data_IF_565686464484
#
_entry.id   IF_565686464484
#
_cell.length_a   1.000
_cell.length_b   1.000
_cell.length_c   1.000
_cell.angle_alpha   90.00
_cell.angle_beta   90.00
_cell.angle_gamma   90.00
#
_symmetry.space_group_name_H-M   'P 1'
#
loop_
_entity.id
_entity.type
_entity.pdbx_description
1 polymer ?
#
# COMPACT_ATOMS: atom_id res chain seq x y z
N UNK A 1 -20.43 6.29 22.79
CA UNK A 1 -20.15 5.52 23.64
C UNK A 1 -20.13 3.65 23.19
N UNK A 2 -19.24 3.31 23.03
CA UNK A 2 -19.46 1.89 22.04
C UNK A 2 -18.61 0.99 22.86
N UNK A 3 -19.59 0.42 23.51
CA UNK A 3 -19.08 -0.75 24.44
C UNK A 3 -18.09 -2.04 23.30
N UNK A 4 -17.53 -2.45 23.73
CA UNK A 4 -16.59 -3.57 22.98
C UNK A 4 -17.90 -4.78 22.55
N UNK A 5 -17.74 -4.97 21.63
CA UNK A 5 -19.04 -5.96 20.77
C UNK A 5 -18.88 -7.39 21.27
N UNK A 6 -17.19 -7.28 21.71
CA UNK A 6 -17.43 -9.05 22.28
C UNK A 6 -16.94 -9.14 23.45
N UNK A 7 -17.82 -9.70 24.29
CA UNK A 7 -17.24 -10.27 26.16
C UNK A 7 -15.18 -10.43 25.72
N UNK A 8 -14.58 -10.15 26.89
CA UNK A 8 -13.01 -10.09 26.71
C UNK A 8 -12.69 -11.19 26.95
N UNK A 9 -13.55 -12.56 27.27
CA UNK A 9 -13.56 -13.90 27.50
C UNK A 9 -13.98 -14.14 26.32
N UNK A 10 -14.29 -14.02 24.92
CA UNK A 10 -14.52 -14.60 23.68
C UNK A 10 -13.51 -15.12 23.11
N UNK A 11 -13.45 -16.63 22.41
CA UNK A 11 -12.06 -16.80 21.76
C UNK A 11 -12.30 -15.93 20.59
N UNK A 12 -11.45 -15.03 20.10
CA UNK A 12 -11.73 -14.00 19.14
C UNK A 12 -11.45 -15.25 17.93
N UNK A 13 -12.54 -14.81 17.21
CA UNK A 13 -12.08 -15.80 15.95
C UNK A 13 -11.11 -15.31 15.27
N UNK A 14 -9.89 -15.73 14.47
CA UNK A 14 -8.84 -15.86 13.58
C UNK A 14 -9.86 -14.46 12.73
N UNK A 15 -9.63 -13.39 12.47
CA UNK A 15 -10.33 -12.25 11.37
C UNK A 15 -9.10 -11.16 11.06
N UNK A 16 -9.41 -11.12 9.81
CA UNK A 16 -8.44 -10.47 9.52
C UNK A 16 -9.02 -9.21 9.04
N UNK A 17 -9.14 -7.48 8.43
CA UNK A 17 -9.40 -6.29 7.87
C UNK A 17 -8.87 -6.53 6.77
N UNK A 18 -9.13 -6.67 5.66
CA UNK A 18 -8.83 -7.03 4.59
C UNK A 18 -9.20 -5.41 3.25
N UNK A 19 -7.81 -4.55 3.27
CA UNK A 19 -8.19 -3.57 2.62
C UNK A 19 -7.12 -3.37 1.38
N UNK A 20 -8.05 -2.74 0.37
CA UNK A 20 -7.63 -2.49 -1.06
C UNK A 20 -8.18 -0.88 -0.85
N UNK A 21 -7.02 -0.12 -1.14
CA UNK A 21 -7.19 1.18 -0.84
C UNK A 21 -7.76 1.50 -2.34
N UNK A 22 -7.23 1.67 -3.78
CA UNK A 22 -7.81 1.66 -4.81
C UNK A 22 -7.16 3.28 -5.00
N UNK A 23 -7.60 3.79 -5.83
CA UNK A 23 -7.26 5.31 -6.79
C UNK A 23 -7.48 6.51 -5.78
N UNK A 24 -8.59 6.35 -4.64
CA UNK A 24 -9.26 6.95 -4.06
C UNK A 24 -9.34 6.95 -2.40
N UNK A 25 -8.86 5.63 -1.86
CA UNK A 25 -8.62 5.29 -0.61
C UNK A 25 -7.83 5.76 -0.17
N UNK A 26 -7.51 6.67 1.10
CA UNK A 26 -6.32 6.89 1.66
C UNK A 26 -6.95 6.76 3.11
N UNK A 27 -5.84 7.12 4.35
CA UNK A 27 -6.10 7.12 5.56
C UNK A 27 -5.50 8.36 6.13
N UNK A 28 -6.16 9.32 7.36
CA UNK A 28 -6.43 10.41 7.87
C UNK A 28 -5.51 10.05 9.39
N UNK A 29 -4.49 9.99 10.02
CA UNK A 29 -4.15 10.01 11.42
C UNK A 29 -4.25 11.63 12.47
N UNK A 30 -4.43 11.57 13.29
CA UNK A 30 -4.90 12.44 14.15
C UNK A 30 -4.42 12.05 15.73
N UNK A 31 -3.57 12.60 16.23
CA UNK A 31 -2.98 12.52 17.43
C UNK A 31 -2.91 13.79 18.18
N UNK A 32 -2.13 13.15 19.79
CA UNK A 32 -2.25 14.30 20.40
C UNK A 32 -0.03 14.43 20.58
N UNK A 33 0.44 15.10 20.96
CA UNK A 33 1.78 15.67 20.52
C UNK A 33 2.82 14.51 21.35
N UNK A 34 2.38 13.45 22.12
CA UNK A 34 3.19 12.14 21.76
C UNK A 34 3.41 11.02 21.37
N UNK A 35 2.32 11.55 19.89
CA UNK A 35 2.22 10.23 18.64
C UNK A 35 3.07 11.41 17.56
N UNK A 36 4.73 10.65 17.15
CA UNK A 36 5.86 10.96 16.63
C UNK A 36 5.17 10.46 14.96
N UNK A 37 4.78 11.10 14.30
CA UNK A 37 5.31 10.80 13.14
C UNK A 37 6.51 10.80 12.38
N UNK A 38 6.88 9.43 12.11
CA UNK A 38 8.65 8.88 12.03
C UNK A 38 8.15 9.19 9.67
N UNK A 39 7.39 9.16 9.54
CA UNK A 39 7.47 9.77 8.20
C UNK A 39 7.57 8.42 7.66
N UNK A 40 7.31 7.13 7.88
CA UNK A 40 6.87 5.71 7.32
C UNK A 40 5.36 5.33 6.80
N UNK A 41 5.23 5.60 5.32
CA UNK A 41 4.49 5.22 5.12
C UNK A 41 3.65 6.05 3.96
N UNK A 42 3.43 5.12 3.16
CA UNK A 42 2.30 4.58 2.31
C UNK A 42 1.64 6.25 2.26
N UNK A 43 1.52 7.14 0.69
CA UNK A 43 0.90 8.03 0.22
C UNK A 43 0.44 8.75 0.89
N UNK A 44 0.35 9.78 1.43
CA UNK A 44 0.23 10.77 2.09
C UNK A 44 -0.59 11.29 0.51
N UNK A 45 -1.71 11.06 0.31
CA UNK A 45 -2.77 11.60 -0.71
C UNK A 45 -3.32 12.35 0.19
N UNK A 46 -2.75 14.01 0.30
CA UNK A 46 -3.84 15.28 0.40
C UNK A 46 -5.01 14.75 -0.45
N UNK A 47 -5.99 14.55 -0.01
CA UNK A 47 -7.55 14.97 -0.63
C UNK A 47 -7.57 16.35 -1.28
N UNK A 48 -7.85 17.08 -2.35
CA UNK A 48 -7.81 17.79 -2.67
C UNK A 48 -7.61 19.65 -1.92
N UNK A 49 -6.09 19.32 -2.13
CA UNK A 49 -6.21 21.27 -1.88
C UNK A 49 -6.58 22.10 -3.06
N UNK A 50 -6.84 23.26 -3.25
CA UNK A 50 -7.24 23.45 -4.05
C UNK A 50 -6.26 23.89 -4.66
N UNK A 51 -6.38 23.64 -5.97
CA UNK A 51 -5.45 23.81 -7.14
C UNK A 51 -4.85 25.51 -7.12
N UNK A 52 -4.00 25.51 -6.49
CA UNK A 52 -3.76 26.89 -6.53
C UNK A 52 -2.61 27.22 -4.88
N UNK A 53 -2.76 26.18 -3.92
CA UNK A 53 -2.03 26.83 -2.87
C UNK A 53 -1.18 25.14 -2.15
N UNK A 54 -0.88 24.39 -3.38
CA UNK A 54 0.21 23.38 -3.30
C UNK A 54 1.98 24.49 -3.69
N UNK A 55 2.50 24.41 -2.58
CA UNK A 55 3.70 25.25 -2.80
C UNK A 55 5.26 24.00 -3.24
N UNK A 56 4.70 22.83 -3.14
CA UNK A 56 6.05 22.19 -3.40
C UNK A 56 6.75 21.80 -2.21
N UNK A 57 6.59 22.72 -0.75
CA UNK A 57 7.44 22.73 0.18
C UNK A 57 6.10 22.72 1.09
N UNK A 58 5.54 21.85 1.68
CA UNK A 58 4.65 21.70 2.37
C UNK A 58 5.62 20.53 3.95
N UNK A 59 6.35 21.09 4.31
CA UNK A 59 6.13 20.93 5.92
C UNK A 59 4.59 20.42 6.37
N UNK A 60 4.10 19.42 5.88
CA UNK A 60 2.50 19.29 5.90
C UNK A 60 2.84 19.26 8.07
N UNK A 61 2.64 20.38 8.61
CA UNK A 61 2.79 20.41 10.33
C UNK A 61 0.98 19.83 10.18
N UNK A 62 1.94 18.47 10.98
CA UNK A 62 0.13 17.44 11.40
C UNK A 62 -0.46 18.89 12.78
N UNK A 63 -1.60 19.36 12.09
CA UNK A 63 -2.02 20.36 13.56
C UNK A 63 -1.90 21.49 12.90
N UNK A 64 -2.07 21.93 12.27
CA UNK A 64 -2.76 23.17 11.93
C UNK A 64 -4.57 23.24 12.07
N UNK A 65 -4.84 23.48 13.25
CA UNK A 65 -6.46 23.34 13.33
C UNK A 65 -6.50 22.73 14.89
N UNK A 66 -5.93 22.22 15.67
CA UNK A 66 -5.64 21.82 17.02
C UNK A 66 -5.40 23.10 18.02
N UNK A 67 -6.01 23.32 18.86
CA UNK A 67 -5.35 24.63 20.01
C UNK A 67 -4.24 23.53 20.74
N UNK A 68 -4.16 23.88 22.08
CA UNK A 68 -2.98 23.17 22.80
C UNK A 68 -4.05 22.08 23.67
N UNK A 69 -4.08 21.07 23.56
CA UNK A 69 -4.60 20.19 24.29
C UNK A 69 -3.13 19.34 25.21
N UNK A 70 -3.98 19.84 26.45
CA UNK A 70 -2.90 19.37 27.47
C UNK A 70 -2.90 17.76 27.28
N UNK A 71 -1.69 17.11 27.70
CA UNK A 71 -1.59 15.75 27.87
C UNK A 71 -2.35 14.97 28.61
N UNK A 72 -3.40 14.11 28.13
CA UNK A 72 -4.30 13.49 28.85
C UNK A 72 -5.90 13.97 29.06
N UNK A 73 -6.28 14.81 27.72
CA UNK A 73 -7.37 15.31 27.67
C UNK A 73 -7.93 15.13 26.67
N UNK A 74 -6.64 14.44 25.38
CA UNK A 74 -7.05 14.51 24.24
C UNK A 74 -8.13 13.71 23.78
N UNK A 75 -9.19 13.96 22.72
CA UNK A 75 -10.21 13.58 22.02
C UNK A 75 -10.22 12.98 20.53
N UNK A 76 -10.68 12.06 20.26
CA UNK A 76 -10.63 11.90 18.60
C UNK A 76 -11.62 12.86 17.89
N UNK A 77 -11.28 13.64 17.17
CA UNK A 77 -11.87 14.72 16.05
C UNK A 77 -13.16 13.84 15.71
N UNK A 78 -14.01 14.58 15.29
CA UNK A 78 -15.31 13.81 15.03
C UNK A 78 -14.71 13.23 13.37
N UNK A 79 -15.29 12.39 13.11
CA UNK A 79 -15.18 11.67 11.34
C UNK A 79 -14.98 12.02 10.22
N UNK A 80 -14.62 12.92 9.26
CA UNK A 80 -14.82 13.63 7.96
C UNK A 80 -15.21 12.67 6.78
N UNK A 81 -16.10 12.97 6.68
CA UNK A 81 -16.13 12.26 5.32
C UNK A 81 -16.80 10.80 5.07
N UNK A 82 -16.45 9.74 4.04
CA UNK A 82 -17.02 8.22 4.06
C UNK A 82 -15.90 7.55 4.73
N UNK A 83 -15.73 7.71 6.32
CA UNK A 83 -14.95 6.61 6.87
C UNK A 83 -15.55 5.65 7.03
N UNK A 84 -14.83 4.24 6.53
CA UNK A 84 -15.24 3.10 6.22
C UNK A 84 -14.50 2.09 7.31
N UNK A 85 -13.01 2.61 8.05
CA UNK A 85 -12.93 2.03 9.83
C UNK A 85 -12.53 3.01 10.17
N UNK A 86 -12.32 3.14 11.53
CA UNK A 86 -12.08 3.91 12.22
C UNK A 86 -11.39 3.14 13.28
N UNK A 87 -10.13 3.20 13.65
CA UNK A 87 -9.05 2.93 14.62
C UNK A 87 -8.78 3.53 15.25
N UNK A 88 -8.81 3.66 17.16
CA UNK A 88 -8.55 5.01 17.89
C UNK A 88 -7.86 4.00 19.66
N UNK A 89 -6.81 4.88 19.79
CA UNK A 89 -6.43 4.62 21.27
C UNK A 89 -6.10 5.94 22.00
N UNK A 90 -5.87 6.12 23.27
CA UNK A 90 -5.83 7.72 24.04
C UNK A 90 -5.55 8.31 23.84
N UNK A 91 -4.09 8.00 22.54
CA UNK A 91 -3.56 9.25 21.72
C UNK A 91 -3.48 9.65 20.42
N UNK A 92 -4.02 8.51 19.68
CA UNK A 92 -4.25 8.37 17.85
C UNK A 92 -5.64 7.98 17.39
N UNK A 93 -5.57 8.58 16.45
CA UNK A 93 -7.24 7.95 15.56
C UNK A 93 -6.56 7.78 14.18
N UNK A 94 -7.01 6.71 13.79
CA UNK A 94 -6.30 6.23 11.91
C UNK A 94 -8.28 6.38 11.91
N UNK A 95 -8.34 6.77 10.77
CA UNK A 95 -9.49 7.57 9.90
C UNK A 95 -9.42 6.49 8.51
N UNK A 96 -10.04 5.34 7.93
CA UNK A 96 -9.73 5.25 6.71
C UNK A 96 -11.01 5.34 5.75
N UNK A 97 -10.60 6.44 4.87
CA UNK A 97 -11.76 7.00 3.76
C UNK A 97 -11.79 6.53 2.40
N UNK A 98 -13.02 6.30 1.79
CA UNK A 98 -12.96 6.19 0.77
C UNK A 98 -12.32 4.35 -0.22
N UNK A 99 -11.93 3.77 0.53
CA UNK A 99 -11.10 2.31 0.07
C UNK A 99 -11.87 1.81 -0.73
N UNK A 100 -11.38 0.98 -2.02
CA UNK A 100 -12.49 0.08 -2.80
C UNK A 100 -12.63 -1.17 -1.72
N UNK A 101 -12.17 -1.67 -1.14
CA UNK A 101 -12.58 -2.54 -0.27
C UNK A 101 -12.09 -2.50 1.44
N UNK A 102 -12.79 -2.61 1.96
CA UNK A 102 -12.80 -2.50 3.99
C UNK A 102 -13.48 -4.18 4.36
N UNK A 103 -12.87 -4.91 4.26
CA UNK A 103 -13.55 -6.44 4.75
C UNK A 103 -13.30 -6.86 5.93
N UNK A 104 -14.16 -7.40 6.56
CA UNK A 104 -13.74 -8.88 7.78
C UNK A 104 -14.00 -10.24 7.23
N UNK A 105 -12.72 -10.17 7.02
CA UNK A 105 -12.70 -11.91 5.93
C UNK A 105 -12.03 -12.82 7.18
N UNK A 106 -12.27 -14.24 7.20
CA UNK A 106 -11.85 -15.28 7.60
C UNK A 106 -10.20 -15.72 7.52
N UNK A 107 -9.20 -16.30 8.27
CA UNK A 107 -8.21 -16.74 7.51
C UNK A 107 -8.34 -17.82 6.36
N UNK A 108 -9.33 -18.63 5.89
CA UNK A 108 -9.16 -19.45 4.98
C UNK A 108 -9.77 -18.35 3.70
N UNK A 109 -10.42 -17.13 3.81
CA UNK A 109 -10.45 -16.20 2.90
C UNK A 109 -9.65 -15.56 2.92
N UNK A 110 -8.56 -14.87 3.65
CA UNK A 110 -7.33 -14.54 3.54
C UNK A 110 -6.39 -15.36 2.85
N UNK A 111 -6.26 -16.63 2.95
CA UNK A 111 -5.54 -17.74 2.63
C UNK A 111 -6.00 -17.78 0.94
N UNK A 112 -7.25 -17.84 1.04
CA UNK A 112 -7.74 -18.11 -0.39
C UNK A 112 -7.25 -16.63 -1.47
N UNK A 113 -7.38 -15.31 -0.65
CA UNK A 113 -6.86 -13.96 -1.17
C UNK A 113 -5.19 -13.99 -1.98
N UNK A 114 -4.75 -14.16 -0.62
CA UNK A 114 -3.05 -14.35 -1.18
C UNK A 114 -2.80 -15.43 -1.85
N UNK A 115 -3.49 -16.45 -1.61
CA UNK A 115 -2.87 -17.71 -2.97
C UNK A 115 -3.40 -17.06 -4.47
N UNK A 116 -3.89 -16.35 -4.53
CA UNK A 116 -3.85 -15.80 -5.80
C UNK A 116 -3.11 -14.73 -6.37
N UNK A 117 -1.77 -14.16 -5.27
CA UNK A 117 -0.92 -13.33 -5.58
C UNK A 117 0.06 -13.69 -6.07
N UNK A 118 1.12 -12.85 -7.52
CA UNK A 118 1.95 -13.36 -7.65
C UNK A 118 3.25 -13.29 -6.66
N UNK A 119 4.52 -13.96 -7.22
CA UNK A 119 5.93 -13.56 -5.95
C UNK A 119 5.42 -11.63 -5.58
N UNK A 120 6.11 -11.78 -4.50
CA UNK A 120 6.23 -10.27 -3.99
C UNK A 120 7.70 -9.84 -3.62
N UNK A 121 7.88 -8.97 -4.40
CA UNK A 121 9.70 -8.50 -4.89
C UNK A 121 10.10 -7.73 -3.79
N UNK A 122 9.18 -7.43 -2.41
CA UNK A 122 9.47 -7.49 -1.12
C UNK A 122 9.44 -8.77 0.19
N UNK A 123 9.48 -9.80 -0.69
CA UNK A 123 9.86 -11.07 0.59
C UNK A 123 11.01 -11.13 0.81
N UNK A 124 11.65 -11.45 1.88
CA UNK A 124 12.95 -12.28 2.30
C UNK A 124 13.59 -12.76 1.44
N UNK A 125 14.44 -12.48 0.73
CA UNK A 125 15.37 -13.46 -0.66
C UNK A 125 14.77 -12.93 -1.57
N UNK A 126 13.67 -12.39 -2.23
CA UNK A 126 13.32 -12.24 -3.46
C UNK A 126 13.68 -12.28 -4.69
N UNK A 127 14.65 -11.46 -4.10
CA UNK A 127 15.84 -10.64 -5.46
C UNK A 127 16.77 -12.12 -5.89
N UNK A 128 17.12 -12.84 -5.10
CA UNK A 128 17.97 -13.87 -5.41
C UNK A 128 17.24 -15.40 -5.16
N UNK A 129 15.81 -15.32 -5.14
CA UNK A 129 14.77 -15.93 -5.23
C UNK A 129 14.91 -16.37 -6.63
N UNK A 130 15.09 -17.51 -7.19
CA UNK A 130 15.01 -18.13 -8.81
C UNK A 130 14.08 -18.87 -9.33
N UNK A 131 13.40 -19.41 -8.43
CA UNK A 131 11.55 -19.67 -8.63
C UNK A 131 10.95 -18.55 -8.34
N UNK A 132 10.55 -17.96 -7.92
CA UNK A 132 10.26 -16.06 -8.01
C UNK A 132 10.50 -15.51 -9.48
N UNK A 133 11.95 -15.46 -9.40
CA UNK A 133 12.18 -14.80 -10.49
C UNK A 133 11.52 -15.45 -11.99
N UNK A 134 11.78 -16.92 -11.90
CA UNK A 134 11.33 -18.06 -13.19
C UNK A 134 9.93 -17.69 -13.51
N UNK A 135 9.38 -17.90 -12.20
CA UNK A 135 7.53 -17.71 -12.36
C UNK A 135 7.44 -16.43 -12.81
N UNK A 136 7.72 -14.79 -12.21
CA UNK A 136 7.68 -13.86 -13.23
C UNK A 136 7.71 -14.21 -14.74
N UNK A 137 8.98 -14.29 -15.03
CA UNK A 137 10.08 -14.36 -16.12
C UNK A 137 8.74 -15.13 -17.24
N UNK A 138 8.65 -16.26 -17.32
CA UNK A 138 7.68 -17.33 -17.78
C UNK A 138 6.55 -16.81 -17.76
N UNK A 139 6.08 -16.65 -17.02
CA UNK A 139 4.44 -15.71 -16.39
C UNK A 139 4.48 -14.64 -18.05
N UNK A 140 5.56 -13.72 -17.73
CA UNK A 140 5.25 -12.70 -18.52
C UNK A 140 5.48 -12.68 -19.47
N UNK A 141 6.58 -13.83 -20.14
CA UNK A 141 7.13 -13.88 -21.80
C UNK A 141 5.62 -15.01 -22.84
N UNK A 142 5.07 -15.53 -21.73
CA UNK A 142 3.64 -16.06 -22.59
C UNK A 142 2.52 -15.08 -22.66
N UNK A 143 2.57 -13.94 -22.35
CA UNK A 143 1.45 -12.85 -22.04
C UNK A 143 1.60 -12.01 -23.43
N UNK A 144 0.82 -12.42 -24.64
CA UNK A 144 0.40 -11.53 -25.73
C UNK A 144 0.10 -9.80 -25.23
N UNK A 145 -0.35 -9.50 -24.11
CA UNK A 145 -0.65 -8.16 -23.16
C UNK A 145 0.79 -7.37 -23.21
N UNK A 146 0.70 -6.02 -23.28
CA UNK A 146 1.33 -5.00 -23.10
C UNK A 146 1.79 -5.24 -21.40
N UNK A 147 3.57 -5.05 -21.52
CA UNK A 147 4.52 -5.42 -19.87
C UNK A 147 4.19 -4.09 -19.24
N UNK A 148 3.68 -3.30 -19.64
CA UNK A 148 2.88 -2.25 -18.32
C UNK A 148 1.74 -2.91 -17.95
N UNK A 149 0.97 -2.80 -18.61
CA UNK A 149 -0.11 -4.30 -17.95
C UNK A 149 0.32 -5.84 -17.07
N UNK A 150 1.50 -6.50 -17.76
CA UNK A 150 1.54 -7.39 -16.95
C UNK A 150 1.80 -7.29 -15.15
N UNK A 151 3.27 -6.15 -15.14
CA UNK A 151 3.68 -5.97 -13.97
C UNK A 151 2.79 -4.81 -13.12
N UNK A 152 1.93 -4.76 -13.71
CA UNK A 152 -0.02 -4.46 -12.60
C UNK A 152 -0.48 -5.78 -11.88
N UNK A 153 -0.30 -6.13 -12.85
CA UNK A 153 -1.11 -7.39 -12.54
C UNK A 153 -0.75 -8.43 -11.04
N UNK A 154 -1.15 -8.43 -10.34
CA UNK A 154 -0.95 -9.03 -8.93
C UNK A 154 -0.60 -10.27 -9.15
N UNK A 155 -1.60 -11.01 -9.68
CA UNK A 155 -1.30 -12.54 -10.07
C UNK A 155 -0.12 -12.94 -10.81
N UNK A 156 0.25 -11.91 -11.42
CA UNK A 156 1.99 -12.14 -11.92
C UNK A 156 2.64 -11.83 -11.06
N UNK A 157 2.84 -10.58 -10.31
CA UNK A 157 3.86 -10.12 -9.74
C UNK A 157 2.78 -8.93 -8.38
N UNK A 158 3.21 -9.07 -7.01
CA UNK A 158 2.59 -8.57 -6.34
C UNK A 158 2.90 -6.97 -6.02
N UNK A 159 2.29 -6.18 -5.31
CA UNK A 159 2.80 -4.90 -4.47
C UNK A 159 3.34 -3.85 -5.86
N UNK A 160 3.90 -4.16 -7.08
CA UNK A 160 4.04 -3.12 -8.33
C UNK A 160 2.95 -2.53 -8.25
N UNK A 161 3.16 -1.25 -8.00
CA UNK A 161 2.01 0.16 -8.38
C UNK A 161 2.72 1.12 -9.52
N UNK A 162 1.81 1.93 -9.78
CA UNK A 162 1.89 2.73 -11.27
C UNK A 162 3.45 3.59 -11.17
N UNK A 163 4.21 3.59 -10.03
CA UNK A 163 5.38 4.79 -9.79
C UNK A 163 6.27 3.66 -10.09
N UNK A 164 5.84 2.12 -9.48
CA UNK A 164 7.47 1.17 -9.60
C UNK A 164 7.34 0.69 -11.19
N UNK A 165 6.20 0.01 -11.53
CA UNK A 165 6.05 0.24 -13.48
C UNK A 165 6.74 1.43 -14.00
N UNK A 166 6.57 2.63 -13.93
CA UNK A 166 7.19 3.47 -14.59
C UNK A 166 8.58 3.48 -14.67
N UNK A 167 8.90 3.57 -13.39
CA UNK A 167 10.53 3.76 -13.25
C UNK A 167 10.86 2.17 -13.37
N UNK A 168 10.34 1.29 -13.36
CA UNK A 168 11.62 0.03 -13.61
C UNK A 168 11.73 -0.17 -15.02
N UNK A 169 10.66 -0.23 -15.66
CA UNK A 169 10.77 -0.06 -17.50
C UNK A 169 11.20 1.24 -17.94
N UNK A 170 11.34 2.18 -17.77
CA UNK A 170 12.06 3.14 -17.94
C UNK A 170 14.02 2.95 -17.56
N UNK A 171 13.70 2.80 -16.45
CA UNK A 171 15.30 2.34 -16.34
C UNK A 171 15.83 0.92 -17.14
N UNK A 172 15.05 -0.18 -17.49
CA UNK A 172 15.38 -0.98 -18.16
C UNK A 172 15.26 -1.08 -19.85
N UNK A 173 15.02 0.03 -20.02
CA UNK A 173 14.89 0.74 -21.18
C UNK A 173 13.72 -0.14 -22.26
N UNK A 174 12.41 -0.64 -21.56
CA UNK A 174 11.40 -1.41 -21.78
C UNK A 174 10.33 -0.41 -22.02
N UNK A 175 9.54 -0.43 -23.60
CA UNK A 175 8.37 0.41 -23.78
C UNK A 175 7.52 -0.22 -23.17
N UNK A 176 6.53 0.22 -22.14
CA UNK A 176 5.32 -0.18 -21.48
C UNK A 176 4.34 -0.95 -22.43
N UNK A 177 4.17 -0.55 -23.66
CA UNK A 177 3.27 -1.00 -24.91
C UNK A 177 4.02 -2.36 -25.20
N UNK A 178 5.42 -2.84 -24.86
CA UNK A 178 5.83 -3.84 -26.01
C UNK A 178 5.14 -5.08 -25.20
N UNK A 179 4.71 -5.98 -25.66
CA UNK A 179 4.44 -7.46 -25.54
C UNK A 179 5.30 -8.17 -24.62
N UNK A 180 4.76 -8.95 -23.85
CA UNK A 180 5.61 -9.73 -22.76
C UNK A 180 6.63 -10.67 -23.89
N UNK A 181 5.57 -11.14 -24.51
CA UNK A 181 6.10 -12.61 -25.67
C UNK A 181 6.98 -11.72 -26.64
N UNK A 182 6.96 -10.67 -26.60
CA UNK A 182 8.28 -9.78 -27.35
C UNK A 182 9.30 -9.57 -26.48
N UNK A 183 9.50 -9.74 -25.20
CA UNK A 183 10.72 -9.48 -24.64
C UNK A 183 11.34 -11.13 -23.89
N UNK A 184 12.65 -10.60 -24.36
CA UNK A 184 13.71 -12.16 -24.06
C UNK A 184 13.14 -12.48 -22.44
N UNK A 185 13.50 -13.70 -22.50
CA UNK A 185 13.32 -14.08 -20.51
C UNK A 185 14.60 -13.56 -19.99
N UNK A 186 15.65 -13.67 -20.28
CA UNK A 186 16.94 -12.82 -20.16
C UNK A 186 16.39 -11.40 -19.14
N UNK A 187 15.70 -10.90 -20.23
CA UNK A 187 15.32 -9.33 -19.84
C UNK A 187 14.36 -8.97 -18.82
N UNK A 188 13.74 -10.05 -19.11
CA UNK A 188 12.49 -10.29 -17.72
C UNK A 188 13.12 -10.49 -16.28
N UNK A 189 14.05 -11.26 -16.22
CA UNK A 189 14.75 -11.82 -15.13
C UNK A 189 15.31 -10.57 -14.40
N UNK A 190 16.69 -9.72 -15.35
CA UNK A 190 16.94 -8.45 -15.26
C UNK A 190 16.30 -7.29 -14.65
N UNK A 191 14.17 -7.43 -15.49
CA UNK A 191 13.47 -6.09 -14.65
C UNK A 191 13.19 -6.99 -13.73
N UNK A 192 12.78 -8.41 -13.33
CA UNK A 192 12.29 -8.83 -11.98
C UNK A 192 13.51 -8.44 -10.56
N UNK A 193 14.80 -7.96 -10.71
CA UNK A 193 16.04 -8.01 -10.36
C UNK A 193 15.92 -6.25 -10.00
N UNK A 194 15.46 -5.63 -10.70
CA UNK A 194 15.81 -4.08 -10.93
C UNK A 194 14.24 -3.75 -10.21
N UNK A 195 12.90 -4.31 -9.87
CA UNK A 195 11.70 -4.01 -9.75
C UNK A 195 11.92 -4.47 -8.06
N UNK A 196 12.75 -5.33 -7.56
CA UNK A 196 13.18 -5.74 -6.26
C UNK A 196 13.87 -4.89 -5.76
N UNK A 197 15.18 -4.22 -6.01
CA UNK A 197 15.78 -3.34 -6.11
C UNK A 197 15.17 -1.71 -6.00
N UNK A 198 14.28 -1.26 -6.55
CA UNK A 198 13.35 -0.12 -6.38
C UNK A 198 12.25 -0.47 -5.15
N UNK A 199 11.59 -1.30 -4.72
CA UNK A 199 11.15 -1.23 -4.09
C UNK A 199 11.61 -1.89 -2.93
N UNK A 200 12.06 -2.39 -2.75
CA UNK A 200 13.67 -2.42 -1.54
C UNK A 200 14.44 -0.88 -1.27
N UNK A 201 14.71 -0.25 -2.17
CA UNK A 201 15.16 1.25 -1.78
C UNK A 201 13.73 2.27 -1.68
N UNK A 202 12.67 2.05 -2.20
CA UNK A 202 11.43 2.76 -1.54
C UNK A 202 11.23 2.39 0.23
N UNK A 203 11.03 1.26 0.20
CA UNK A 203 10.98 0.79 1.76
C UNK A 203 11.58 1.24 2.48
N UNK A 204 12.82 1.35 2.59
CA UNK A 204 14.32 2.02 3.24
C UNK A 204 14.26 3.42 3.54
N UNK A 205 14.01 4.14 2.14
CA UNK A 205 13.41 5.54 2.55
C UNK A 205 11.91 5.94 2.71
N UNK A 206 11.05 5.14 3.00
CA UNK A 206 10.11 5.76 3.40
C UNK A 206 8.66 5.95 2.83
N UNK A 207 9.13 5.25 1.34
CA UNK A 207 8.09 6.47 -0.37
C UNK A 207 7.64 5.06 -0.75
#
# INVERSE_FOLDING_TARGET
SGEPILPEDAPWPDRWVHIHLGLYGWWRFNGDETVVDEGHGVAHRIPNVPKGEWNGHSETRWGEGFGEVKAGEWEPPEPVGAVRLRMFNDHAVADLVGPNRCDLITDEERVKAESKLGPDPLDAGARSDVEAMERFAQVAHSKKRAIGEIVMDQSIIAGVGNIYRADALFLAGISPHRKGANISLKRLRELWVLICDLMNRGLAAGR
#
